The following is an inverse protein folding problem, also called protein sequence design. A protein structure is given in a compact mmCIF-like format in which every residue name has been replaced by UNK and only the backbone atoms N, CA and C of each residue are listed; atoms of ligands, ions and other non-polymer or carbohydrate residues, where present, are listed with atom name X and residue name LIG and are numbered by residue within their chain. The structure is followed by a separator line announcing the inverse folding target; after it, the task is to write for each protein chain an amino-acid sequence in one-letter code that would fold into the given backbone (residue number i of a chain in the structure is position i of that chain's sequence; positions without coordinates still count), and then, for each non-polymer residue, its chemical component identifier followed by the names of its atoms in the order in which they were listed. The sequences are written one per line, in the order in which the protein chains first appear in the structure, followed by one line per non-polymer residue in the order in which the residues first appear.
data_IF_556867906032
#
_entry.id   IF_556867906032
#
_cell.length_a   1.000
_cell.length_b   1.000
_cell.length_c   1.000
_cell.angle_alpha   90.00
_cell.angle_beta   90.00
_cell.angle_gamma   90.00
#
_symmetry.space_group_name_H-M   'P 1'
#
loop_
_entity.id
_entity.type
_entity.pdbx_description
1 polymer ?
#
# COMPACT_ATOMS: atom_id res chain seq x y z
N UNK A 1 12.06 14.91 -11.84
CA UNK A 1 12.65 13.70 -13.02
C UNK A 1 13.65 14.57 -13.07
N UNK A 2 13.95 15.42 -14.28
CA UNK A 2 14.91 15.99 -14.83
C UNK A 2 16.71 16.15 -13.51
N UNK A 3 16.17 16.60 -12.50
CA UNK A 3 16.82 16.74 -11.11
C UNK A 3 17.41 15.90 -10.52
N UNK A 4 16.56 14.96 -10.69
CA UNK A 4 17.33 13.48 -9.99
C UNK A 4 17.73 12.41 -11.17
N UNK A 5 17.37 12.23 -11.81
CA UNK A 5 17.96 11.37 -13.01
C UNK A 5 17.64 12.27 -14.38
N UNK A 6 19.42 12.60 -14.84
CA UNK A 6 19.17 13.68 -16.11
C UNK A 6 19.13 12.86 -17.37
N UNK A 7 19.25 11.45 -17.41
CA UNK A 7 19.36 10.73 -18.60
C UNK A 7 17.94 10.16 -18.32
N UNK A 8 16.75 10.02 -17.55
CA UNK A 8 15.67 9.51 -17.42
C UNK A 8 14.55 10.87 -17.80
N UNK A 9 15.04 11.54 -18.15
CA UNK A 9 14.11 13.38 -18.46
C UNK A 9 13.42 13.15 -19.91
N UNK A 10 11.71 13.75 -19.54
CA UNK A 10 11.35 13.57 -20.62
C UNK A 10 11.13 14.32 -21.84
N UNK A 11 11.62 14.27 -23.24
CA UNK A 11 11.36 15.20 -24.23
C UNK A 11 10.50 16.18 -24.81
N UNK A 12 10.40 16.62 -25.52
CA UNK A 12 9.40 17.49 -26.00
C UNK A 12 8.51 16.62 -26.81
N UNK A 13 7.30 16.17 -26.24
CA UNK A 13 6.29 15.52 -27.30
C UNK A 13 5.86 14.74 -26.35
N UNK A 14 6.93 13.96 -25.39
CA UNK A 14 6.69 12.97 -24.76
C UNK A 14 5.55 12.69 -23.50
N UNK A 15 5.10 11.55 -23.67
CA UNK A 15 3.52 11.41 -22.24
C UNK A 15 4.31 10.91 -21.04
N UNK A 16 4.01 11.76 -20.38
CA UNK A 16 4.80 11.44 -18.82
C UNK A 16 3.67 10.49 -18.01
N UNK A 17 3.67 10.01 -17.13
CA UNK A 17 3.41 8.94 -15.97
C UNK A 17 3.63 9.90 -15.35
N UNK A 18 2.41 9.76 -14.49
CA UNK A 18 2.45 10.32 -13.15
C UNK A 18 1.16 9.75 -12.20
N UNK A 19 1.09 9.99 -10.95
CA UNK A 19 0.11 9.88 -9.50
C UNK A 19 -0.12 10.89 -8.98
N UNK A 20 -1.15 11.12 -8.34
CA UNK A 20 -1.38 12.45 -7.34
C UNK A 20 -1.08 11.88 -6.04
N UNK A 21 -0.13 12.29 -5.51
CA UNK A 21 0.15 11.57 -4.09
C UNK A 21 -0.50 12.64 -3.13
N UNK A 22 -0.96 12.07 -1.58
CA UNK A 22 -1.20 13.11 -0.51
C UNK A 22 -0.50 14.46 -0.31
N UNK A 23 -0.92 15.30 -0.17
CA UNK A 23 0.06 16.76 0.18
C UNK A 23 -0.63 17.58 1.07
N UNK A 24 0.23 18.64 1.49
CA UNK A 24 -0.67 19.49 2.29
C UNK A 24 -1.92 20.21 2.10
N UNK A 25 -2.77 20.05 2.90
CA UNK A 25 -4.18 21.41 2.80
C UNK A 25 -4.09 22.33 1.77
N UNK A 26 -4.82 22.21 0.72
CA UNK A 26 -4.30 23.73 -0.22
C UNK A 26 -3.14 23.53 -0.97
N UNK A 27 -2.69 22.28 -1.21
CA UNK A 27 -1.61 22.51 -2.07
C UNK A 27 -2.23 21.78 -3.43
N UNK A 28 -1.39 22.42 -4.61
CA UNK A 28 -1.55 22.58 -6.21
C UNK A 28 -1.50 21.43 -6.88
N UNK A 29 -2.53 20.87 -7.56
CA UNK A 29 -2.49 19.77 -8.43
C UNK A 29 -1.07 19.23 -8.83
N UNK A 30 -0.20 20.27 -9.38
CA UNK A 30 1.19 19.95 -9.56
C UNK A 30 2.47 19.78 -8.91
N UNK A 31 1.70 20.23 -7.77
CA UNK A 31 3.28 19.75 -6.70
C UNK A 31 2.69 18.34 -5.99
N UNK A 32 1.44 17.71 -6.63
CA UNK A 32 0.88 16.29 -5.53
C UNK A 32 1.43 15.30 -7.22
N UNK A 33 1.65 16.25 -8.20
CA UNK A 33 2.42 15.17 -9.22
C UNK A 33 3.57 14.22 -8.93
N UNK A 34 3.47 13.06 -8.94
CA UNK A 34 4.87 12.30 -8.61
C UNK A 34 4.48 11.15 -9.60
N UNK A 35 6.18 10.47 -9.75
CA UNK A 35 6.25 8.86 -10.61
C UNK A 35 6.19 8.03 -9.89
N UNK A 36 4.94 7.14 -10.42
CA UNK A 36 4.92 5.85 -10.58
C UNK A 36 6.06 5.24 -9.66
N UNK A 37 7.39 5.10 -10.55
CA UNK A 37 8.43 3.90 -9.70
C UNK A 37 8.69 4.56 -8.31
N UNK A 38 9.14 6.17 -8.23
CA UNK A 38 9.93 7.15 -6.74
C UNK A 38 8.03 6.57 -5.87
N UNK A 39 7.09 6.83 -6.45
CA UNK A 39 5.90 6.21 -5.12
C UNK A 39 6.32 5.17 -4.84
N UNK A 40 6.55 4.01 -5.79
CA UNK A 40 6.70 2.79 -4.54
C UNK A 40 7.37 2.13 -3.97
N UNK A 41 8.95 2.97 -4.78
CA UNK A 41 10.13 2.98 -3.86
C UNK A 41 9.74 3.81 -2.05
N UNK A 42 9.68 4.87 -1.98
CA UNK A 42 9.81 5.33 -0.97
C UNK A 42 8.21 5.65 0.01
N UNK A 43 7.61 4.39 -0.25
CA UNK A 43 5.79 4.59 0.11
C UNK A 43 5.58 6.07 0.06
N UNK A 44 5.21 6.52 -0.90
CA UNK A 44 4.42 7.57 -0.90
C UNK A 44 3.10 7.70 -0.75
N UNK A 45 1.78 8.04 -0.29
CA UNK A 45 0.61 8.08 0.21
C UNK A 45 -0.09 8.41 -1.00
N UNK A 46 -0.87 7.59 -1.77
CA UNK A 46 -1.35 8.07 -2.69
C UNK A 46 -3.27 8.94 -2.52
N UNK A 47 -3.61 10.31 -3.06
CA UNK A 47 -4.64 11.14 -2.69
C UNK A 47 -5.66 10.19 -3.03
N UNK A 48 -6.17 9.09 -2.37
CA UNK A 48 -7.24 8.41 -2.66
C UNK A 48 -8.62 9.07 -3.35
N UNK A 49 -9.00 10.29 -2.17
CA UNK A 49 -9.95 11.37 -1.99
C UNK A 49 -10.03 12.11 -3.44
N UNK A 50 -8.90 12.08 -3.59
CA UNK A 50 -8.71 12.93 -5.39
C UNK A 50 -9.08 11.79 -6.75
N UNK A 51 -8.66 10.69 -6.25
CA UNK A 51 -9.20 9.75 -7.69
C UNK A 51 -10.89 9.31 -7.35
N UNK A 52 -11.14 9.35 -6.29
CA UNK A 52 -13.15 9.21 -5.70
C UNK A 52 -13.58 10.63 -6.29
N UNK A 53 -13.11 11.96 -5.86
CA UNK A 53 -13.89 12.96 -6.36
C UNK A 53 -13.18 13.62 -7.71
N UNK A 54 -12.19 13.71 -8.18
CA UNK A 54 -12.11 14.30 -9.34
C UNK A 54 -12.07 12.76 -10.60
N UNK A 55 -12.07 12.14 -10.40
CA UNK A 55 -11.90 10.50 -11.71
C UNK A 55 -12.93 9.72 -11.38
N UNK A 56 -13.60 9.23 -10.48
CA UNK A 56 -14.27 8.54 -10.30
C UNK A 56 -16.05 9.26 -10.00
N UNK A 57 -16.11 10.34 -9.43
CA UNK A 57 -17.47 10.76 -9.16
C UNK A 57 -18.05 10.94 -10.43
N UNK A 58 -17.67 12.06 -10.94
CA UNK A 58 -17.79 12.39 -12.03
C UNK A 58 -18.30 11.21 -13.50
N UNK A 59 -17.90 11.02 -13.67
CA UNK A 59 -18.07 9.65 -14.46
C UNK A 59 -19.11 8.70 -14.16
N UNK A 60 -19.71 8.23 -12.81
CA UNK A 60 -20.63 7.42 -12.18
C UNK A 60 -21.67 8.22 -11.89
N UNK A 61 -21.62 9.32 -11.76
CA UNK A 61 -23.09 10.37 -11.66
C UNK A 61 -23.61 10.40 -13.19
N UNK A 62 -22.70 10.64 -14.33
CA UNK A 62 -23.33 10.90 -15.32
C UNK A 62 -24.09 9.63 -15.72
N UNK A 63 -23.76 8.75 -15.41
CA UNK A 63 -24.34 7.03 -15.71
C UNK A 63 -25.49 6.18 -14.78
N UNK A 64 -25.32 6.92 -13.16
CA UNK A 64 -26.31 6.22 -12.68
C UNK A 64 -27.52 7.54 -12.02
N UNK A 65 -27.21 8.67 -12.45
CA UNK A 65 -27.74 10.36 -12.21
C UNK A 65 -29.23 9.98 -12.75
N UNK A 66 -29.23 9.57 -14.22
CA UNK A 66 -30.71 9.37 -15.39
C UNK A 66 -31.50 8.06 -14.95
N UNK A 67 -30.83 7.01 -13.98
CA UNK A 67 -31.36 6.05 -13.74
C UNK A 67 -32.14 6.20 -12.26
N UNK A 68 -31.25 6.33 -11.26
CA UNK A 68 -31.61 6.55 -9.85
C UNK A 68 -31.74 7.57 -9.32
N UNK A 69 -31.66 8.84 -10.22
CA UNK A 69 -32.17 10.13 -9.27
C UNK A 69 -30.63 10.42 -8.77
N UNK A 70 -30.48 11.85 -8.62
CA UNK A 70 -29.11 12.07 -7.98
C UNK A 70 -28.96 12.06 -6.63
N UNK A 71 -29.96 11.67 -5.79
CA UNK A 71 -29.63 11.42 -4.34
C UNK A 71 -29.70 10.16 -4.15
N UNK A 72 -29.81 9.23 -4.85
CA UNK A 72 -29.38 7.71 -4.64
C UNK A 72 -27.77 7.49 -5.28
N UNK A 73 -27.67 8.57 -6.51
CA UNK A 73 -26.69 8.23 -7.19
C UNK A 73 -25.47 8.66 -6.08
N UNK A 74 -25.51 9.73 -5.62
CA UNK A 74 -24.96 10.25 -4.47
C UNK A 74 -24.29 9.29 -3.11
N UNK A 75 -25.29 8.96 -2.80
CA UNK A 75 -25.45 7.51 -1.75
C UNK A 75 -24.31 6.35 -2.12
N UNK A 76 -23.78 6.71 -3.26
CA UNK A 76 -22.27 5.38 -4.35
C UNK A 76 -21.51 5.88 -3.38
N UNK A 77 -21.16 7.16 -3.52
CA UNK A 77 -19.66 7.48 -3.31
C UNK A 77 -19.39 8.03 -1.79
N UNK A 78 -20.86 8.40 -1.08
CA UNK A 78 -21.19 8.40 0.51
C UNK A 78 -21.97 7.89 1.19
N UNK A 79 -21.38 7.54 2.08
CA UNK A 79 -21.91 6.69 3.30
C UNK A 79 -20.83 6.04 4.38
N UNK A 80 -22.07 4.63 4.78
CA UNK A 80 -21.11 3.90 5.91
C UNK A 80 -20.32 3.22 5.66
N UNK A 81 -20.40 2.72 4.21
CA UNK A 81 -19.09 1.53 3.82
C UNK A 81 -18.24 2.27 3.26
N UNK A 82 -18.18 4.02 3.13
CA UNK A 82 -16.50 4.68 2.91
C UNK A 82 -15.93 5.15 3.97
N UNK A 83 -16.73 4.52 5.48
CA UNK A 83 -15.77 5.35 6.60
C UNK A 83 -14.57 4.23 6.79
N UNK A 84 -14.34 3.27 6.10
CA UNK A 84 -13.06 2.49 6.48
C UNK A 84 -11.87 3.02 5.69
N UNK A 85 -11.36 4.04 5.84
CA UNK A 85 -9.98 4.24 4.98
C UNK A 85 -8.66 3.78 5.16
N UNK A 86 -7.84 2.97 4.69
CA UNK A 86 -6.52 2.44 4.82
C UNK A 86 -5.66 4.03 4.37
N UNK A 87 -4.42 4.19 5.08
CA UNK A 87 -3.81 5.24 4.36
C UNK A 87 -2.51 4.42 5.09
N UNK A 88 -1.22 4.46 3.82
CA UNK A 88 -0.21 4.05 4.42
C UNK A 88 0.17 5.31 5.10
N UNK A 89 1.30 5.12 6.16
CA UNK A 89 2.41 5.78 7.05
C UNK A 89 3.33 6.33 5.71
N UNK A 90 3.14 7.45 5.30
CA UNK A 90 4.88 8.19 4.65
C UNK A 90 5.90 7.40 5.20
N UNK A 91 6.72 7.05 4.26
CA UNK A 91 8.11 7.20 4.69
C UNK A 91 9.34 8.21 4.76
N UNK A 92 8.86 8.81 3.63
CA UNK A 92 9.04 10.42 3.46
C UNK A 92 9.14 11.18 4.48
N UNK A 93 9.49 12.33 4.93
CA UNK A 93 9.43 13.36 5.53
C UNK A 93 10.52 13.83 7.05
N UNK A 94 11.09 14.74 6.90
CA UNK A 94 12.24 14.89 8.50
C UNK A 94 11.47 14.69 9.77
N UNK A 95 9.99 14.98 10.08
CA UNK A 95 9.93 14.89 11.68
C UNK A 95 9.25 13.31 11.74
N UNK A 96 9.21 11.98 10.40
CA UNK A 96 9.18 10.96 10.62
C UNK A 96 10.60 10.10 10.91
N UNK A 97 11.23 10.78 10.54
CA UNK A 97 12.93 10.55 11.06
C UNK A 97 13.01 10.69 12.90
N UNK A 98 12.43 11.11 13.30
CA UNK A 98 12.51 11.54 14.99
C UNK A 98 11.65 10.85 15.93
N UNK A 99 10.48 10.17 15.15
CA UNK A 99 9.11 9.37 15.77
C UNK A 99 9.74 7.97 16.22
N UNK A 100 9.32 7.89 17.58
CA UNK A 100 9.55 6.66 17.67
C UNK A 100 8.41 5.56 17.54
N UNK A 101 8.82 4.43 16.88
CA UNK A 101 7.53 3.85 16.53
C UNK A 101 7.09 2.49 17.74
N UNK A 102 6.34 3.01 17.89
CA UNK A 102 5.35 2.34 18.53
C UNK A 102 4.51 1.51 18.46
N UNK A 103 4.59 0.39 18.64
CA UNK A 103 3.99 -1.11 18.04
C UNK A 103 2.35 -1.21 18.78
N UNK A 104 1.53 -1.41 18.07
CA UNK A 104 -0.09 -2.03 18.42
C UNK A 104 -0.55 -2.93 18.73
N UNK A 105 -1.35 -4.05 19.26
CA UNK A 105 -1.70 -5.05 19.57
C UNK A 105 -2.71 -5.28 18.07
N UNK A 106 -2.22 -6.33 17.42
CA UNK A 106 -2.97 -6.43 16.23
C UNK A 106 -4.37 -7.25 16.74
N UNK A 107 -5.11 -7.33 17.73
CA UNK A 107 -6.24 -7.40 18.20
C UNK A 107 -7.03 -6.07 18.62
N UNK A 108 -6.89 -5.64 19.55
CA UNK A 108 -7.53 -4.58 20.02
C UNK A 108 -6.75 -3.30 19.74
N UNK A 109 -5.39 -2.52 18.96
CA UNK A 109 -5.31 -1.53 18.80
C UNK A 109 -4.66 -0.64 20.08
N UNK A 110 -4.34 -1.43 20.82
CA UNK A 110 -3.82 -1.14 22.29
C UNK A 110 -2.41 -1.06 22.52
N UNK A 111 -2.00 0.61 22.30
CA UNK A 111 -0.36 0.70 22.43
C UNK A 111 0.39 -0.23 23.08
N UNK A 112 1.27 -1.06 22.84
CA UNK A 112 2.63 -1.74 23.50
C UNK A 112 3.41 -1.39 24.45
N UNK A 113 3.39 -0.67 24.94
CA UNK A 113 3.98 -0.17 26.26
C UNK A 113 4.82 -0.56 27.32
N UNK A 114 4.62 -1.95 27.13
CA UNK A 114 5.37 -2.65 28.81
C UNK A 114 6.30 -3.39 28.06
N UNK A 115 7.62 -3.62 28.14
CA UNK A 115 8.46 -4.43 28.59
C UNK A 115 8.56 -5.17 27.37
N UNK A 116 8.20 -6.18 28.46
CA UNK A 116 7.54 -7.54 27.58
C UNK A 116 6.78 -7.24 26.73
N UNK A 117 6.06 -6.49 26.00
CA UNK A 117 4.80 -6.82 25.16
C UNK A 117 5.50 -5.64 23.95
N UNK A 118 6.69 -4.58 24.27
CA UNK A 118 7.12 -3.86 23.42
C UNK A 118 7.48 -4.52 22.24
N UNK A 119 7.69 -5.54 22.11
CA UNK A 119 8.15 -6.28 20.83
C UNK A 119 7.54 -7.33 20.04
N UNK A 120 6.08 -7.69 21.02
CA UNK A 120 5.28 -8.72 20.40
C UNK A 120 4.19 -7.73 19.08
N UNK A 121 3.10 -9.22 19.18
CA UNK A 121 1.91 -9.10 18.49
C UNK A 121 0.73 -8.75 19.22
N UNK A 122 0.50 -8.63 20.14
CA UNK A 122 -0.52 -9.12 20.82
C UNK A 122 -0.42 -8.41 22.67
N UNK A 123 -1.29 -7.83 23.35
CA UNK A 123 -1.42 -8.05 24.47
C UNK A 123 -2.02 -8.50 25.40
N UNK A 124 -1.44 -8.48 26.88
CA UNK A 124 -2.62 -9.45 27.84
C UNK A 124 -3.07 -9.84 27.80
N UNK A 125 -4.45 -8.92 27.58
CA UNK A 125 -5.88 -9.10 27.20
C UNK A 125 -6.11 -10.37 25.93
N UNK A 126 -5.52 -9.80 24.92
CA UNK A 126 -5.43 -10.85 23.50
C UNK A 126 -4.23 -11.83 24.06
N UNK A 127 -3.93 -12.53 24.39
CA UNK A 127 -3.59 -13.57 24.72
C UNK A 127 -4.18 -14.95 24.39
N UNK A 128 -5.45 -14.47 25.12
CA UNK A 128 -5.77 -16.02 24.30
C UNK A 128 -6.74 -16.25 23.20
N UNK A 129 -6.34 -15.11 23.00
CA UNK A 129 -6.57 -14.89 21.05
C UNK A 129 -5.74 -15.36 20.04
N UNK A 130 -4.39 -15.49 20.31
CA UNK A 130 -3.00 -15.29 19.90
C UNK A 130 -3.57 -16.61 18.52
N UNK A 131 -3.52 -17.89 19.27
CA UNK A 131 -3.81 -18.79 17.89
C UNK A 131 -4.72 -18.03 16.58
N UNK A 132 -6.27 -17.70 17.29
CA UNK A 132 -6.84 -16.90 15.98
C UNK A 132 -6.26 -16.26 15.13
N UNK A 133 -5.54 -14.99 16.14
CA UNK A 133 -4.64 -13.42 14.99
C UNK A 133 -3.38 -14.34 14.11
N UNK A 134 -2.73 -15.10 15.01
CA UNK A 134 -1.48 -15.80 13.91
C UNK A 134 -1.99 -16.51 12.71
N UNK A 135 -2.87 -17.38 13.23
CA UNK A 135 -3.49 -17.80 11.89
C UNK A 135 -3.87 -17.16 11.01
N UNK A 136 -4.77 -16.06 11.07
CA UNK A 136 -5.31 -14.98 10.26
C UNK A 136 -4.19 -14.34 9.42
N UNK A 137 -2.91 -13.89 10.13
CA UNK A 137 -2.16 -13.26 9.59
C UNK A 137 -1.20 -14.11 9.02
N UNK A 138 -0.83 -15.29 9.22
CA UNK A 138 -0.17 -16.62 8.43
C UNK A 138 -0.88 -16.73 7.16
N UNK A 139 -2.39 -17.11 7.04
CA UNK A 139 -3.47 -17.22 6.04
C UNK A 139 -2.93 -15.95 4.69
N UNK A 140 -2.40 -14.55 5.60
CA UNK A 140 -2.50 -13.48 4.54
C UNK A 140 -1.30 -13.66 4.23
N UNK A 141 0.13 -14.32 4.73
CA UNK A 141 0.97 -14.17 4.96
C UNK A 141 1.02 -15.33 3.10
N UNK A 142 0.50 -16.59 3.26
CA UNK A 142 0.54 -17.79 2.03
C UNK A 142 -0.21 -16.76 0.67
N UNK A 143 -1.02 -16.07 1.10
CA UNK A 143 -1.72 -15.77 -0.01
C UNK A 143 -1.07 -14.79 -0.63
N UNK A 144 0.08 -13.92 0.05
CA UNK A 144 0.87 -12.92 -0.59
C UNK A 144 2.37 -13.44 -1.54
N UNK A 145 2.42 -14.86 -0.59
CA UNK A 145 3.69 -15.48 -0.98
C UNK A 145 3.35 -16.37 -2.31
N UNK A 146 2.19 -16.85 -3.03
CA UNK A 146 1.68 -17.51 -3.99
C UNK A 146 1.57 -16.27 -5.10
N UNK A 147 1.16 -15.13 -4.43
CA UNK A 147 1.10 -13.71 -5.47
C UNK A 147 2.23 -13.47 -6.32
N UNK A 148 2.97 -13.05 -4.94
CA UNK A 148 4.35 -13.19 -5.56
C UNK A 148 5.15 -13.94 -6.72
N UNK A 149 4.85 -15.46 -6.00
CA UNK A 149 5.41 -16.45 -7.02
C UNK A 149 4.92 -16.49 -8.27
N UNK A 150 3.62 -16.31 -8.41
CA UNK A 150 2.72 -16.73 -9.51
C UNK A 150 3.25 -15.03 -10.91
N UNK A 151 3.34 -14.15 -10.15
CA UNK A 151 3.73 -12.67 -10.60
C UNK A 151 5.75 -12.74 -11.20
N UNK A 152 6.31 -13.43 -9.81
CA UNK A 152 7.84 -13.22 -10.87
C UNK A 152 8.04 -14.30 -11.93
N UNK A 153 7.66 -15.80 -11.49
CA UNK A 153 7.51 -16.66 -12.48
C UNK A 153 7.06 -16.30 -13.56
N UNK A 154 5.67 -15.63 -14.08
CA UNK A 154 5.22 -14.95 -14.94
C UNK A 154 6.72 -14.11 -15.97
N UNK A 155 7.40 -13.03 -14.90
CA UNK A 155 8.43 -12.36 -15.48
C UNK A 155 9.50 -13.36 -16.52
N UNK A 156 9.85 -13.97 -15.55
CA UNK A 156 10.79 -15.62 -16.11
C UNK A 156 10.36 -15.89 -17.45
N UNK A 157 9.22 -16.31 -17.35
CA UNK A 157 8.70 -16.89 -19.09
C UNK A 157 8.52 -15.43 -19.90
N UNK A 158 8.53 -14.58 -19.50
CA UNK A 158 7.82 -13.34 -20.38
C UNK A 158 9.74 -13.10 -21.07
N UNK A 159 10.56 -13.34 -20.32
CA UNK A 159 12.17 -12.98 -20.76
C UNK A 159 12.32 -14.11 -21.01
N UNK A 160 12.45 -15.73 -20.97
CA UNK A 160 12.94 -16.43 -21.56
C UNK A 160 14.35 -17.24 -21.05
N UNK A 161 14.38 -16.63 -19.85
CA UNK A 161 15.29 -16.79 -18.81
C UNK A 161 15.13 -17.08 -17.52
N UNK A 162 15.52 -18.63 -17.02
CA UNK A 162 15.33 -18.51 -15.54
C UNK A 162 16.36 -18.52 -14.91
N UNK A 163 17.38 -18.52 -15.42
CA UNK A 163 18.70 -18.21 -14.65
C UNK A 163 19.70 -16.92 -14.60
N UNK A 164 18.93 -16.14 -15.47
CA UNK A 164 19.49 -14.52 -15.44
C UNK A 164 18.10 -13.91 -14.55
N UNK A 165 18.72 -12.64 -14.22
CA UNK A 165 17.97 -11.64 -13.66
C UNK A 165 16.60 -10.74 -14.07
N UNK A 166 15.59 -10.62 -13.71
CA UNK A 166 14.19 -9.80 -14.70
C UNK A 166 14.88 -8.49 -14.72
N UNK A 167 15.37 -7.84 -15.66
CA UNK A 167 15.30 -6.59 -15.75
C UNK A 167 14.51 -6.37 -17.08
N UNK A 168 13.55 -5.97 -16.84
CA UNK A 168 12.11 -5.37 -17.45
C UNK A 168 11.79 -4.16 -17.02
N UNK A 169 11.96 -2.72 -18.07
CA UNK A 169 11.42 -1.75 -17.54
C UNK A 169 10.12 -1.06 -17.98
N UNK A 170 9.40 -1.75 -19.12
CA UNK A 170 8.37 -1.72 -19.31
C UNK A 170 7.21 -1.13 -18.82
N UNK A 171 6.93 -0.05 -18.56
CA UNK A 171 5.62 0.72 -17.85
C UNK A 171 4.61 0.05 -18.39
N UNK A 172 4.45 -0.42 -19.38
CA UNK A 172 2.81 -0.76 -20.16
C UNK A 172 2.49 -2.10 -19.52
N UNK A 173 3.17 -2.95 -19.12
CA UNK A 173 3.20 -3.90 -18.83
C UNK A 173 1.99 -3.87 -17.31
N UNK A 174 1.53 -4.63 -16.91
CA UNK A 174 0.34 -4.80 -16.01
C UNK A 174 0.91 -4.89 -15.11
N UNK A 175 2.08 -5.92 -15.00
CA UNK A 175 2.58 -6.77 -14.24
C UNK A 175 4.08 -5.94 -13.71
N UNK A 176 4.74 -5.45 -14.29
CA UNK A 176 5.48 -4.31 -13.96
C UNK A 176 5.73 -3.50 -12.50
N UNK A 177 4.35 -3.26 -12.19
CA UNK A 177 4.52 -1.92 -10.86
C UNK A 177 3.43 -3.32 -10.09
N UNK A 178 3.09 -4.11 -10.27
CA UNK A 178 2.16 -5.01 -9.09
C UNK A 178 3.33 -6.20 -8.86
N UNK A 179 4.18 -6.54 -9.56
CA UNK A 179 5.10 -7.15 -8.99
C UNK A 179 6.37 -6.76 -7.89
N UNK A 180 7.05 -5.21 -8.06
CA UNK A 180 7.29 -4.86 -7.34
C UNK A 180 6.49 -4.87 -6.05
N UNK A 181 4.90 -3.90 -5.99
CA UNK A 181 4.32 -3.98 -5.02
C UNK A 181 3.58 -5.44 -4.26
N UNK A 182 4.21 -6.32 -4.83
CA UNK A 182 3.84 -8.22 -4.30
C UNK A 182 4.87 -8.34 -3.39
N UNK A 183 6.00 -7.97 -4.07
CA UNK A 183 7.56 -8.01 -3.00
C UNK A 183 7.41 -7.29 -2.08
N UNK A 184 6.78 -5.98 -1.88
CA UNK A 184 7.00 -5.01 -0.91
C UNK A 184 5.92 -5.39 0.31
N UNK A 185 4.66 -5.94 -0.22
CA UNK A 185 3.50 -6.16 0.47
C UNK A 185 3.80 -7.83 1.33
N UNK A 186 4.75 -8.72 0.44
CA UNK A 186 4.69 -9.71 1.50
C UNK A 186 6.30 -9.29 2.30
N UNK A 187 7.02 -8.51 2.20
CA UNK A 187 8.29 -7.96 3.16
C UNK A 187 7.41 -7.40 4.19
N UNK A 188 6.45 -6.71 3.94
CA UNK A 188 5.67 -6.03 5.19
C UNK A 188 5.09 -6.70 6.31
N UNK A 189 4.45 -7.76 5.42
CA UNK A 189 3.74 -8.91 6.31
C UNK A 189 4.52 -10.08 7.20
N UNK A 190 5.56 -10.16 6.55
CA UNK A 190 6.68 -11.11 6.46
C UNK A 190 7.04 -10.80 8.14
N UNK A 191 7.24 -9.29 7.98
CA UNK A 191 7.71 -8.64 9.26
C UNK A 191 6.46 -8.57 10.16
N UNK A 192 5.15 -8.23 10.08
CA UNK A 192 4.67 -8.31 11.18
C UNK A 192 4.01 -10.06 11.46
N UNK A 193 4.68 -10.83 11.05
CA UNK A 193 4.33 -12.24 11.18
C UNK A 193 5.21 -12.60 12.61
N UNK A 194 6.60 -12.02 11.96
CA UNK A 194 7.39 -12.20 12.52
C UNK A 194 7.51 -11.29 14.54
N UNK A 195 6.46 -11.02 14.63
CA UNK A 195 6.39 -10.40 15.37
C UNK A 195 6.00 -11.21 16.81
N UNK A 196 4.97 -12.15 16.42
CA UNK A 196 4.72 -13.14 16.89
C UNK A 196 5.92 -14.37 17.67
N UNK A 197 6.77 -13.87 17.05
CA UNK A 197 8.06 -15.06 17.50
C UNK A 197 8.54 -14.13 18.91
N UNK A 198 8.15 -12.82 19.19
CA UNK A 198 8.35 -11.99 20.44
C UNK A 198 7.20 -12.60 21.67
N UNK A 199 6.30 -13.14 20.94
CA UNK A 199 4.65 -13.30 22.40
C UNK A 199 5.29 -14.01 22.86
N UNK A 200 5.65 -14.09 24.88
CA UNK A 200 5.39 -15.17 25.42
C UNK A 200 4.50 -16.27 25.41
N UNK A 201 3.12 -15.57 24.64
CA UNK A 201 2.10 -16.50 24.77
C UNK A 201 2.06 -17.37 23.72
N UNK A 202 2.58 -17.29 22.74
CA UNK A 202 2.80 -18.12 21.39
C UNK A 202 4.51 -18.67 21.85
N UNK A 203 5.26 -18.64 22.47
CA UNK A 203 6.27 -19.56 23.18
C UNK A 203 5.74 -20.55 24.00
N UNK A 204 5.92 -21.91 23.93
CA UNK A 204 5.29 -23.29 24.97
C UNK A 204 6.19 -23.42 25.90
#
# INVERSE_FOLDING_TARGET
MKKRDAGSAPGLGDRVAYVMIRGPAGAKNFEKSEDPIYVLEHNVPIDTRYYLDNQLAKPLGRIFEPILGETKARSLLTGDHTRVISVAAPTVGGLMKFAKKTQTCMGCKKPLTGKEESEGAVCSNCAPRVGELYKKTLDRVSDLEVRFGRLWTQCQRCQGSMHCEVICSSKDCPIFYMRMKAKKDLEDAGRELTRFDADQAAMW
#
